data_IF_489086057308
#
_entry.id   IF_489086057308
#
_cell.length_a   1.000
_cell.length_b   1.000
_cell.length_c   1.000
_cell.angle_alpha   90.00
_cell.angle_beta   90.00
_cell.angle_gamma   90.00
#
_symmetry.space_group_name_H-M   'P 1'
#
loop_
_entity.id
_entity.type
_entity.pdbx_description
1 polymer ?
#
# COMPACT_ATOMS: atom_id res chain seq x y z
N UNK A 1 7.19 11.26 -8.45
CA UNK A 1 8.76 10.42 -8.61
C UNK A 1 9.64 10.96 -7.44
N UNK A 2 9.92 12.51 -7.14
CA UNK A 2 10.79 13.40 -6.35
C UNK A 2 10.49 12.96 -5.13
N UNK A 3 9.15 13.34 -4.83
CA UNK A 3 8.41 12.80 -3.35
C UNK A 3 8.67 10.70 -2.49
N UNK A 4 8.93 10.48 -3.55
CA UNK A 4 8.96 9.13 -3.13
C UNK A 4 10.81 8.70 -2.99
N UNK A 5 11.47 9.59 -3.87
CA UNK A 5 12.94 9.36 -3.62
C UNK A 5 13.55 10.09 -3.04
N UNK A 6 12.94 11.35 -2.10
CA UNK A 6 13.02 11.75 -0.84
C UNK A 6 12.75 11.38 0.28
N UNK A 7 12.05 10.38 0.46
CA UNK A 7 11.95 9.53 1.67
C UNK A 7 12.60 7.96 1.56
N UNK A 8 13.55 7.88 0.19
CA UNK A 8 14.42 6.79 0.45
C UNK A 8 15.98 6.50 1.00
N UNK A 9 16.00 8.01 0.57
CA UNK A 9 17.43 8.31 0.28
C UNK A 9 17.70 9.54 1.37
N UNK A 10 16.60 10.62 1.22
CA UNK A 10 17.27 11.59 1.56
C UNK A 10 17.06 12.78 0.32
N UNK A 11 17.52 13.45 -0.32
CA UNK A 11 17.42 15.10 -0.88
C UNK A 11 18.81 15.04 -1.71
N UNK A 12 19.59 14.94 -0.52
CA UNK A 12 21.28 15.46 -0.47
C UNK A 12 21.36 14.06 -0.50
N UNK A 13 21.32 13.02 -0.52
CA UNK A 13 22.26 11.77 -1.09
C UNK A 13 21.65 11.44 -2.56
N UNK A 14 20.28 11.88 -3.04
CA UNK A 14 20.11 11.56 -4.64
C UNK A 14 20.89 12.53 -4.96
N UNK A 15 21.07 13.95 -5.04
CA UNK A 15 22.05 14.54 -5.68
C UNK A 15 23.32 14.16 -5.77
N UNK A 16 24.29 13.66 -4.81
CA UNK A 16 25.57 13.24 -4.77
C UNK A 16 25.56 11.91 -5.43
N UNK A 17 24.49 10.78 -5.56
CA UNK A 17 24.51 9.51 -6.36
C UNK A 17 24.50 9.98 -7.98
N UNK A 18 23.27 11.09 -8.20
CA UNK A 18 22.74 11.47 -9.37
C UNK A 18 24.21 12.29 -9.82
N UNK A 19 25.23 12.87 -9.22
CA UNK A 19 26.26 13.53 -9.81
C UNK A 19 27.62 12.15 -9.80
N UNK A 20 28.23 11.42 -8.92
CA UNK A 20 28.76 10.36 -9.31
C UNK A 20 28.55 9.16 -10.64
N UNK A 21 26.83 8.98 -10.47
CA UNK A 21 26.63 8.33 -11.47
C UNK A 21 26.73 8.74 -12.74
N UNK A 22 26.11 10.28 -12.88
CA UNK A 22 26.64 10.95 -13.92
C UNK A 22 27.96 11.23 -14.41
N UNK A 23 28.60 11.62 -14.14
CA UNK A 23 30.33 11.66 -14.07
C UNK A 23 31.04 10.18 -14.63
N UNK A 24 30.64 9.13 -13.80
CA UNK A 24 30.74 8.08 -14.79
C UNK A 24 30.40 7.92 -16.35
N UNK A 25 29.19 8.14 -16.40
CA UNK A 25 28.72 8.22 -17.59
C UNK A 25 28.97 9.03 -18.66
N UNK A 26 29.43 10.43 -18.15
CA UNK A 26 30.12 11.07 -18.77
C UNK A 26 31.14 10.78 -19.80
N UNK A 27 32.31 9.77 -18.58
CA UNK A 27 33.27 9.40 -18.86
C UNK A 27 33.17 8.49 -19.91
N UNK A 28 32.68 7.57 -19.97
CA UNK A 28 31.98 6.70 -20.65
C UNK A 28 31.47 7.10 -21.99
N UNK A 29 31.31 8.53 -22.28
CA UNK A 29 30.07 9.12 -23.10
C UNK A 29 31.73 9.96 -23.75
N UNK A 30 32.74 10.43 -23.33
CA UNK A 30 33.65 10.98 -23.77
C UNK A 30 34.89 9.76 -24.01
N UNK A 31 35.19 8.97 -23.52
CA UNK A 31 35.62 7.86 -24.21
C UNK A 31 35.15 7.03 -25.97
N UNK A 32 33.95 7.60 -26.09
CA UNK A 32 33.23 6.38 -26.55
C UNK A 32 33.18 7.67 -28.10
N UNK A 33 33.38 8.98 -28.07
CA UNK A 33 33.50 9.86 -28.76
C UNK A 33 35.04 9.99 -29.24
N UNK A 34 35.81 9.97 -28.29
CA UNK A 34 37.14 9.74 -28.76
C UNK A 34 37.89 8.20 -29.63
N UNK A 35 37.03 7.38 -30.08
CA UNK A 35 37.33 6.35 -31.10
C UNK A 35 37.15 7.34 -32.35
N UNK A 36 37.58 5.89 -33.39
CA UNK A 36 37.74 6.43 -34.43
C UNK A 36 36.73 7.38 -35.54
N UNK A 37 36.74 8.53 -36.36
CA UNK A 37 35.54 9.05 -36.09
C UNK A 37 34.64 8.57 -37.58
N UNK A 38 33.30 8.34 -37.18
CA UNK A 38 32.49 7.87 -37.55
C UNK A 38 31.96 6.15 -36.61
N UNK A 39 32.38 5.90 -35.38
CA UNK A 39 32.22 5.10 -34.90
C UNK A 39 31.39 5.68 -33.74
N UNK A 40 30.43 5.39 -33.80
CA UNK A 40 29.60 5.72 -33.13
C UNK A 40 28.92 5.02 -31.57
N UNK A 41 28.21 5.42 -30.90
CA UNK A 41 28.18 5.11 -29.52
C UNK A 41 28.14 3.84 -29.29
N UNK A 42 27.60 3.04 -30.45
CA UNK A 42 27.56 1.40 -30.37
C UNK A 42 28.69 0.73 -30.77
N UNK A 43 30.00 1.55 -30.85
CA UNK A 43 31.48 0.68 -31.34
C UNK A 43 31.86 0.10 -30.18
N UNK A 44 31.64 0.17 -28.87
CA UNK A 44 32.82 -0.89 -27.93
C UNK A 44 31.28 -1.06 -27.11
N UNK A 45 31.43 -1.86 -26.13
CA UNK A 45 30.49 -2.84 -25.45
C UNK A 45 30.05 -2.02 -24.44
N UNK A 46 30.57 -0.89 -23.51
CA UNK A 46 30.13 -0.12 -22.46
C UNK A 46 29.01 1.03 -22.90
N UNK A 47 29.31 1.45 -24.62
CA UNK A 47 28.03 2.24 -24.87
C UNK A 47 27.00 1.61 -25.36
N UNK A 48 27.36 -0.12 -25.89
CA UNK A 48 25.97 -0.72 -26.32
C UNK A 48 25.36 -1.36 -24.83
N UNK A 49 25.98 -1.45 -24.22
CA UNK A 49 25.39 -1.97 -22.76
C UNK A 49 24.32 -0.44 -22.10
N UNK A 50 24.77 0.82 -21.71
CA UNK A 50 24.47 1.67 -21.42
C UNK A 50 23.20 2.18 -22.35
N UNK A 51 23.19 1.70 -24.08
CA UNK A 51 22.19 1.96 -24.83
C UNK A 51 21.12 0.86 -24.60
N UNK A 52 21.44 -0.51 -24.52
CA UNK A 52 20.56 -1.64 -24.01
C UNK A 52 19.77 -1.62 -22.76
N UNK A 53 20.20 -0.75 -21.62
CA UNK A 53 19.83 -0.58 -20.49
C UNK A 53 18.76 0.61 -20.67
N UNK A 54 19.39 2.06 -21.67
CA UNK A 54 18.28 2.90 -21.59
C UNK A 54 16.86 2.71 -22.64
N UNK A 55 17.40 1.37 -23.62
CA UNK A 55 16.29 1.44 -24.60
C UNK A 55 15.13 0.59 -23.98
N UNK A 56 16.04 -0.77 -23.20
CA UNK A 56 14.98 -1.34 -21.84
C UNK A 56 13.75 -0.73 -21.23
N UNK A 57 14.66 0.50 -20.83
CA UNK A 57 13.61 0.99 -19.36
C UNK A 57 12.93 1.78 -20.08
N UNK A 58 13.17 2.93 -21.21
CA UNK A 58 12.14 3.62 -22.20
C UNK A 58 11.30 2.45 -22.95
N UNK A 59 11.65 1.90 -23.78
CA UNK A 59 10.62 1.00 -24.47
C UNK A 59 9.58 0.52 -23.28
N UNK A 60 9.77 -0.25 -22.31
CA UNK A 60 9.04 -0.76 -21.12
C UNK A 60 8.23 0.40 -20.48
N UNK A 61 8.39 1.04 -20.17
CA UNK A 61 7.80 2.22 -19.63
C UNK A 61 6.75 3.27 -20.88
N UNK A 62 6.96 3.24 -22.28
CA UNK A 62 5.80 3.57 -22.90
C UNK A 62 5.16 2.64 -23.41
N UNK A 63 5.88 0.68 -23.46
CA UNK A 63 4.40 -0.30 -23.85
C UNK A 63 3.68 -0.14 -23.26
N UNK A 64 4.09 -0.23 -21.63
CA UNK A 64 3.17 -0.16 -20.48
C UNK A 64 2.31 1.39 -20.32
N UNK A 65 3.02 2.28 -20.39
CA UNK A 65 2.07 3.47 -20.59
C UNK A 65 0.85 3.66 -21.51
N UNK A 66 1.37 3.28 -23.11
CA UNK A 66 0.25 3.09 -24.02
C UNK A 66 -0.56 1.75 -23.78
N UNK A 67 -0.29 0.68 -23.72
CA UNK A 67 -1.05 -0.51 -22.88
C UNK A 67 -2.17 0.29 -22.04
N UNK A 68 -1.85 1.08 -20.81
CA UNK A 68 -2.53 1.85 -20.15
C UNK A 68 -3.67 2.76 -20.93
N UNK A 69 -3.26 3.18 -22.13
CA UNK A 69 -4.76 4.22 -22.87
C UNK A 69 -5.72 2.88 -23.05
N UNK A 70 -5.37 1.78 -23.08
CA UNK A 70 -6.54 0.91 -23.47
C UNK A 70 -7.53 0.13 -22.47
N UNK A 71 -6.77 0.49 -21.41
CA UNK A 71 -7.13 -0.38 -20.07
C UNK A 71 -6.72 0.29 -18.72
N UNK A 72 -7.36 1.13 -18.44
CA UNK A 72 -6.81 2.54 -17.53
C UNK A 72 -5.97 1.73 -16.15
N UNK A 73 -5.14 1.14 -16.40
CA UNK A 73 -4.18 0.50 -15.73
C UNK A 73 -3.02 1.15 -14.94
N UNK A 74 -2.40 1.70 -14.90
CA UNK A 74 -1.19 2.50 -14.59
C UNK A 74 -1.58 3.38 -13.19
N UNK A 75 -0.20 2.72 -12.73
CA UNK A 75 -0.08 3.05 -10.66
C UNK A 75 1.45 3.24 -11.31
N UNK A 76 1.87 4.15 -10.35
CA UNK A 76 3.34 4.34 -9.94
C UNK A 76 4.60 3.45 -9.26
N UNK A 77 3.96 2.60 -9.00
CA UNK A 77 4.24 1.12 -8.35
C UNK A 77 4.59 0.20 -9.63
N UNK A 78 4.33 0.43 -10.94
CA UNK A 78 4.94 -0.59 -12.10
C UNK A 78 6.19 0.42 -13.04
N UNK A 79 6.32 1.49 -12.00
CA UNK A 79 7.84 2.12 -11.77
C UNK A 79 8.93 0.98 -11.42
N UNK A 80 8.78 0.22 -10.74
CA UNK A 80 9.15 -0.88 -9.99
C UNK A 80 10.39 -1.75 -11.15
N UNK A 81 9.76 -1.76 -12.39
CA UNK A 81 10.29 -2.23 -13.32
C UNK A 81 11.42 -1.76 -14.15
N UNK A 82 11.31 -0.47 -13.85
CA UNK A 82 13.33 0.48 -14.24
C UNK A 82 13.92 0.23 -13.19
N UNK A 83 13.66 0.02 -11.86
CA UNK A 83 14.56 -0.54 -11.02
C UNK A 83 15.84 -0.74 -11.39
N UNK A 84 15.31 -2.11 -12.18
CA UNK A 84 16.31 -2.83 -12.41
C UNK A 84 17.43 -2.08 -13.44
N UNK A 85 17.27 -1.22 -14.74
CA UNK A 85 18.31 -0.97 -15.28
C UNK A 85 18.96 0.04 -15.07
N UNK A 86 17.81 1.25 -14.11
CA UNK A 86 18.59 2.00 -13.42
C UNK A 86 19.72 1.64 -12.76
N UNK A 87 19.37 0.98 -11.89
CA UNK A 87 20.37 0.42 -10.83
C UNK A 87 21.47 -0.08 -11.57
N UNK A 88 21.26 -0.85 -12.84
CA UNK A 88 22.84 -1.38 -13.87
C UNK A 88 23.38 -0.29 -14.10
N UNK A 89 22.80 1.02 -14.47
CA UNK A 89 23.22 2.03 -15.10
C UNK A 89 23.99 2.93 -14.16
N UNK A 90 23.38 2.63 -12.55
CA UNK A 90 23.87 3.75 -11.95
C UNK A 90 25.34 2.74 -11.35
N UNK A 91 25.49 1.42 -10.97
CA UNK A 91 26.51 0.80 -10.62
C UNK A 91 27.76 0.92 -12.15
N UNK A 92 27.13 1.07 -13.33
CA UNK A 92 27.67 1.39 -14.36
C UNK A 92 28.65 2.51 -14.13
N UNK A 93 27.67 3.26 -13.62
CA UNK A 93 28.61 5.11 -13.51
C UNK A 93 29.16 5.16 -12.68
N UNK A 94 28.84 4.62 -11.55
CA UNK A 94 30.00 4.13 -9.87
C UNK A 94 31.32 3.73 -10.10
N UNK A 95 31.32 2.46 -11.14
CA UNK A 95 32.88 1.92 -11.25
C UNK A 95 33.41 2.92 -11.89
N UNK A 96 33.09 3.38 -12.96
CA UNK A 96 33.68 4.10 -13.81
C UNK A 96 34.08 6.00 -12.88
N UNK A 97 33.14 6.08 -11.79
CA UNK A 97 33.71 7.49 -10.95
C UNK A 97 34.86 7.34 -10.52
N UNK A 98 35.59 6.46 -10.59
CA UNK A 98 36.82 5.91 -9.87
C UNK A 98 36.70 6.07 -8.02
N UNK A 99 37.74 6.73 -7.01
CA UNK A 99 37.82 7.23 -6.05
C UNK A 99 35.82 8.01 -5.84
N UNK A 100 35.70 8.86 -6.50
CA UNK A 100 34.08 9.38 -6.12
C UNK A 100 33.36 8.25 -6.35
N UNK A 101 33.27 7.37 -6.71
CA UNK A 101 32.06 6.58 -6.84
C UNK A 101 32.26 5.38 -5.30
N UNK A 102 33.21 5.04 -4.79
CA UNK A 102 33.68 5.28 -4.01
C UNK A 102 33.38 5.38 -2.90
N UNK A 103 33.42 6.87 -2.34
CA UNK A 103 33.11 7.98 -1.92
C UNK A 103 31.10 8.10 -1.52
N UNK A 104 30.44 8.38 -3.41
CA UNK A 104 29.12 8.02 -3.10
C UNK A 104 28.21 6.60 -2.46
N UNK A 105 29.20 5.42 -2.69
CA UNK A 105 28.68 4.03 -2.24
C UNK A 105 28.69 4.09 -0.44
N UNK A 106 29.76 4.99 -0.38
CA UNK A 106 29.95 5.03 1.45
C UNK A 106 29.19 5.88 2.00
N UNK A 107 28.85 6.79 1.35
CA UNK A 107 27.63 7.74 1.99
C UNK A 107 26.27 7.09 1.93
N UNK A 108 25.89 7.00 1.19
CA UNK A 108 24.81 5.74 0.53
C UNK A 108 24.78 4.96 1.54
N UNK A 109 25.77 4.43 2.44
CA UNK A 109 25.76 3.25 3.45
C UNK A 109 25.75 3.42 4.93
N UNK A 110 26.41 4.13 4.90
CA UNK A 110 26.05 5.11 6.30
C UNK A 110 24.85 6.00 6.34
N UNK A 111 24.06 6.44 5.18
CA UNK A 111 22.98 6.71 5.65
C UNK A 111 21.73 5.97 5.91
N UNK A 112 21.79 4.83 5.13
CA UNK A 112 20.92 3.84 5.23
C UNK A 112 21.33 2.72 6.70
N UNK A 113 22.37 3.41 7.30
CA UNK A 113 22.56 2.48 8.72
C UNK A 113 22.01 3.47 9.58
N UNK A 114 21.11 4.88 9.29
CA UNK A 114 20.31 5.51 10.02
C UNK A 114 19.50 5.69 9.77
N UNK A 115 19.17 5.12 8.56
CA UNK A 115 17.50 5.24 7.80
C UNK A 115 16.47 4.14 8.53
N UNK A 116 15.28 4.07 9.68
CA UNK A 116 14.57 3.39 10.01
C UNK A 116 13.29 3.05 9.05
N UNK A 117 12.95 2.29 9.08
CA UNK A 117 11.65 2.11 8.46
C UNK A 117 10.70 2.58 9.04
N UNK A 118 9.30 3.41 8.46
CA UNK A 118 8.77 3.89 9.02
C UNK A 118 8.04 3.45 9.42
N UNK A 119 7.48 3.82 10.81
CA UNK A 119 7.50 3.36 12.46
C UNK A 119 6.31 2.42 12.03
N UNK A 120 4.61 2.88 11.38
CA UNK A 120 3.89 2.11 11.07
C UNK A 120 2.98 2.93 9.65
N UNK A 121 2.11 1.53 9.25
CA UNK A 121 1.70 1.16 7.93
C UNK A 121 -0.11 1.61 8.13
N UNK A 122 -0.40 1.02 9.56
CA UNK A 122 -1.67 1.16 9.72
C UNK A 122 -1.57 0.84 11.57
N UNK A 123 -2.44 1.34 12.04
CA UNK A 123 -2.92 0.68 13.68
C UNK A 123 -3.37 -0.49 13.92
N UNK A 124 -3.45 -1.51 12.95
CA UNK A 124 -3.98 -2.88 13.34
C UNK A 124 -3.47 -3.73 13.81
N UNK A 125 -2.24 -3.82 14.29
CA UNK A 125 -1.63 -4.16 15.19
C UNK A 125 -1.78 -3.90 17.07
N UNK A 126 -2.19 -2.82 17.23
CA UNK A 126 -2.32 -2.05 18.16
C UNK A 126 -4.01 -1.95 18.75
N UNK A 127 -5.05 -2.31 17.53
CA UNK A 127 -6.31 -2.24 17.51
C UNK A 127 -6.50 -3.80 17.70
N UNK A 128 -5.74 -4.79 17.30
CA UNK A 128 -6.23 -6.16 17.80
C UNK A 128 -5.89 -6.68 19.32
N UNK A 129 -4.36 -6.00 19.87
CA UNK A 129 -4.46 -5.87 21.14
C UNK A 129 -5.00 -5.31 22.00
N UNK A 130 -5.66 -4.30 21.70
CA UNK A 130 -6.46 -3.77 22.39
C UNK A 130 -8.29 -4.53 22.65
N UNK A 131 -8.19 -5.36 20.87
CA UNK A 131 -9.41 -6.25 20.95
C UNK A 131 -9.29 -7.74 21.96
N UNK A 132 -8.39 -7.89 21.56
CA UNK A 132 -7.69 -9.06 22.09
C UNK A 132 -8.49 -9.56 23.93
N UNK A 133 -8.66 -9.03 24.94
CA UNK A 133 -9.30 -9.06 25.86
C UNK A 133 -11.32 -9.08 25.66
N UNK A 134 -11.71 -8.52 24.90
CA UNK A 134 -13.18 -8.03 24.53
C UNK A 134 -13.37 -9.46 23.74
N UNK A 135 -13.04 -9.75 22.40
CA UNK A 135 -13.07 -10.54 21.54
C UNK A 135 -13.09 -11.92 21.87
N UNK A 136 -14.24 -12.82 21.59
CA UNK A 136 -14.09 -14.10 22.09
C UNK A 136 -14.36 -15.23 21.22
N UNK A 137 -14.20 -16.50 20.93
CA UNK A 137 -14.06 -17.37 20.19
C UNK A 137 -15.86 -17.13 19.40
N UNK A 138 -16.05 -17.44 18.11
CA UNK A 138 -17.37 -17.45 17.17
C UNK A 138 -18.07 -15.81 17.07
N UNK A 139 -17.06 -15.02 18.07
CA UNK A 139 -18.30 -13.19 17.68
C UNK A 139 -17.31 -13.38 16.13
N UNK A 140 -17.98 -11.93 15.63
CA UNK A 140 -18.25 -11.74 14.52
C UNK A 140 -17.49 -10.26 14.14
N UNK A 141 -16.03 -10.33 13.39
CA UNK A 141 -15.18 -9.16 12.53
C UNK A 141 -15.97 -8.74 11.45
N UNK A 142 -16.04 -7.74 11.22
CA UNK A 142 -16.69 -7.14 9.99
C UNK A 142 -16.16 -5.53 9.55
N UNK A 143 -15.36 -5.96 8.83
CA UNK A 143 -14.23 -4.83 7.86
C UNK A 143 -15.08 -4.08 7.16
N UNK A 144 -15.19 -2.85 6.96
CA UNK A 144 -15.35 -2.39 5.76
C UNK A 144 -14.15 -2.17 4.54
N UNK A 145 -13.53 -1.99 4.78
CA UNK A 145 -12.11 -2.43 4.09
C UNK A 145 -11.89 -3.92 3.41
N UNK A 146 -12.40 -4.31 3.04
CA UNK A 146 -11.94 -6.23 2.97
C UNK A 146 -10.28 -6.23 2.70
N UNK A 147 -9.69 -5.42 2.16
CA UNK A 147 -8.49 -5.76 2.16
C UNK A 147 -7.34 -5.92 3.22
N UNK A 148 -8.74 -5.62 4.78
CA UNK A 148 -8.05 -5.59 5.98
C UNK A 148 -8.45 -6.82 6.41
N UNK A 149 -8.95 -7.69 6.02
CA UNK A 149 -9.49 -9.38 6.66
C UNK A 149 -7.99 -10.30 6.98
N UNK A 150 -7.37 -10.22 5.46
CA UNK A 150 -5.94 -11.01 6.22
C UNK A 150 -5.50 -10.58 7.20
N UNK A 151 -4.77 -8.90 7.78
CA UNK A 151 -4.05 -8.65 8.45
C UNK A 151 -5.10 -8.76 10.13
N UNK A 152 -6.16 -8.38 9.58
CA UNK A 152 -7.46 -8.72 11.11
C UNK A 152 -7.23 -10.11 11.40
N UNK A 153 -7.36 -11.00 10.79
CA UNK A 153 -7.36 -12.56 11.19
C UNK A 153 -5.77 -13.13 11.46
N UNK A 154 -4.87 -12.77 11.19
CA UNK A 154 -3.15 -12.64 11.69
C UNK A 154 -3.52 -12.49 12.91
N UNK A 155 -3.66 -11.29 13.56
CA UNK A 155 -3.87 -10.91 14.85
C UNK A 155 -4.64 -11.42 15.81
N UNK A 156 -6.06 -11.51 15.11
CA UNK A 156 -6.96 -11.79 16.24
C UNK A 156 -7.10 -13.26 16.00
N UNK A 157 -6.44 -13.81 15.42
CA UNK A 157 -7.11 -15.79 15.41
C UNK A 157 -8.04 -16.31 14.55
N UNK A 158 -8.23 -17.30 14.13
CA UNK A 158 -9.10 -17.65 13.23
C UNK A 158 -10.48 -18.18 13.93
N UNK A 159 -10.35 -18.86 15.21
CA UNK A 159 -11.58 -18.58 15.87
C UNK A 159 -12.43 -17.86 15.89
N UNK A 160 -12.64 -16.67 15.35
CA UNK A 160 -13.83 -15.64 15.21
C UNK A 160 -14.02 -15.79 13.75
N UNK A 161 -15.57 -15.29 13.08
CA UNK A 161 -16.13 -14.91 12.03
C UNK A 161 -15.88 -13.68 11.55
N UNK A 162 -15.67 -13.91 10.09
CA UNK A 162 -14.76 -12.47 9.36
C UNK A 162 -16.13 -11.96 8.63
N UNK A 163 -15.83 -11.18 8.05
CA UNK A 163 -17.27 -10.62 7.09
C UNK A 163 -16.71 -9.39 6.34
N UNK A 164 -17.15 -8.85 5.26
CA UNK A 164 -16.64 -7.74 4.35
C UNK A 164 -17.92 -6.83 4.42
N UNK A 165 -17.72 -6.05 3.71
CA UNK A 165 -18.97 -5.45 2.58
C UNK A 165 -20.21 -6.23 1.93
N UNK A 166 -19.37 -7.51 1.77
CA UNK A 166 -20.07 -8.23 0.70
C UNK A 166 -20.10 -9.54 1.28
N UNK A 167 -20.19 -9.76 2.73
CA UNK A 167 -21.00 -10.80 3.45
C UNK A 167 -19.39 -11.54 4.38
N UNK A 168 -19.66 -12.33 4.85
CA UNK A 168 -19.03 -13.56 5.33
C UNK A 168 -17.73 -13.75 4.34
N UNK A 169 -16.26 -13.98 4.82
CA UNK A 169 -15.26 -14.31 4.30
C UNK A 169 -14.94 -15.72 4.74
N UNK A 170 -14.80 -16.59 3.60
CA UNK A 170 -14.68 -17.97 3.84
C UNK A 170 -12.76 -18.21 3.87
N UNK A 171 -12.31 -17.40 3.07
CA UNK A 171 -10.47 -17.70 2.58
C UNK A 171 -10.11 -16.05 3.27
N UNK A 172 -9.48 -16.32 4.23
CA UNK A 172 -8.77 -15.00 5.36
C UNK A 172 -7.47 -14.79 4.55
N UNK A 173 -6.83 -15.65 4.01
CA UNK A 173 -5.18 -15.36 3.15
C UNK A 173 -5.39 -14.25 2.31
N UNK A 174 -6.97 -13.69 1.27
CA UNK A 174 -6.90 -13.16 0.60
C UNK A 174 -8.02 -12.57 0.10
N UNK A 175 -7.51 -10.91 -0.15
CA UNK A 175 -9.16 -10.24 -0.11
C UNK A 175 -9.35 -10.53 -2.06
N UNK A 176 -10.31 -11.08 -2.51
CA UNK A 176 -10.38 -11.02 -3.79
C UNK A 176 -11.23 -9.67 -4.40
N UNK A 177 -10.24 -8.76 -4.79
CA UNK A 177 -10.61 -7.68 -5.39
C UNK A 177 -10.83 -7.60 -7.16
N UNK A 178 -11.17 -8.69 -7.77
CA UNK A 178 -12.23 -8.74 -8.93
C UNK A 178 -13.30 -8.35 -8.72
N UNK A 179 -13.54 -7.61 -9.98
CA UNK A 179 -14.87 -6.36 -9.61
C UNK A 179 -15.52 -5.47 -8.53
N UNK A 180 -14.39 -5.64 -8.01
CA UNK A 180 -14.33 -5.06 -6.39
C UNK A 180 -15.09 -3.63 -6.37
N UNK A 181 -15.20 -2.89 -7.11
CA UNK A 181 -16.11 -1.73 -7.09
C UNK A 181 -17.40 -2.19 -7.46
N UNK A 182 -17.87 -3.21 -8.53
CA UNK A 182 -18.97 -3.12 -9.08
C UNK A 182 -19.75 -3.72 -7.61
N UNK A 183 -19.21 -4.57 -6.76
CA UNK A 183 -19.69 -5.53 -5.82
C UNK A 183 -19.78 -4.73 -4.61
N UNK A 184 -19.10 -3.25 -4.33
CA UNK A 184 -19.38 -2.36 -3.17
C UNK A 184 -20.11 -1.33 -4.03
N UNK A 185 -20.55 -1.31 -4.59
CA UNK A 185 -21.87 -0.59 -5.32
C UNK A 185 -22.98 -1.61 -5.23
N UNK A 186 -22.93 -2.54 -5.58
CA UNK A 186 -24.05 -3.29 -5.38
C UNK A 186 -24.69 -3.40 -3.53
N UNK A 187 -23.95 -3.31 -2.50
CA UNK A 187 -23.99 -3.41 -1.41
C UNK A 187 -24.36 -2.63 -0.50
N UNK A 188 -25.46 -3.20 0.44
CA UNK A 188 -25.92 -1.98 1.49
C UNK A 188 -25.99 -2.29 3.45
N UNK A 189 -26.71 -1.80 3.69
CA UNK A 189 -25.94 -2.49 5.50
C UNK A 189 -27.52 -3.24 5.31
N UNK A 190 -28.62 -3.07 4.78
CA UNK A 190 -29.95 -3.55 5.13
C UNK A 190 -29.68 -5.39 4.47
N UNK A 191 -29.07 -4.89 3.30
CA UNK A 191 -29.00 -6.21 1.83
C UNK A 191 -27.76 -7.42 3.15
N UNK A 192 -26.72 -6.67 3.06
CA UNK A 192 -25.51 -7.47 3.47
C UNK A 192 -24.84 -7.05 4.80
N UNK A 193 -25.11 -6.57 5.74
CA UNK A 193 -24.82 -6.53 6.70
C UNK A 193 -26.20 -6.93 7.99
N UNK A 194 -27.58 -6.49 7.77
CA UNK A 194 -28.98 -7.08 8.50
C UNK A 194 -28.59 -8.78 8.50
N UNK A 195 -27.98 -9.61 7.68
CA UNK A 195 -28.44 -11.07 7.82
C UNK A 195 -27.54 -11.55 9.08
N UNK A 196 -25.96 -10.66 8.56
CA UNK A 196 -25.20 -11.35 9.75
C UNK A 196 -25.78 -11.29 10.68
N UNK A 197 -26.26 -9.63 10.96
CA UNK A 197 -26.89 -9.45 12.81
C UNK A 197 -28.03 -10.50 13.02
N UNK A 198 -28.73 -10.86 12.40
CA UNK A 198 -30.03 -11.83 12.85
C UNK A 198 -29.08 -13.24 13.20
N UNK A 199 -28.26 -13.33 12.39
CA UNK A 199 -27.54 -15.21 12.85
C UNK A 199 -26.54 -14.94 13.94
N UNK A 200 -26.04 -13.48 14.37
CA UNK A 200 -25.46 -13.19 15.81
C UNK A 200 -26.41 -13.68 16.82
N UNK A 201 -25.71 -14.80 17.65
CA UNK A 201 -26.33 -15.47 18.85
C UNK A 201 -27.05 -14.24 20.09
N UNK A 202 -27.58 -14.23 20.89
CA UNK A 202 -27.61 -12.85 21.78
C UNK A 202 -26.16 -13.59 23.07
N UNK A 203 -25.50 -12.55 23.36
CA UNK A 203 -24.26 -12.15 24.14
C UNK A 203 -23.25 -12.57 23.37
N UNK A 204 -23.55 -12.76 21.90
CA UNK A 204 -21.93 -12.71 21.01
C UNK A 204 -21.99 -11.06 20.42
N UNK A 205 -20.49 -10.83 20.20
CA UNK A 205 -20.26 -9.49 19.92
C UNK A 205 -19.97 -9.80 18.49
N UNK A 206 -20.32 -8.07 17.82
CA UNK A 206 -20.04 -7.53 16.29
C UNK A 206 -19.23 -6.64 16.60
N UNK A 207 -17.82 -6.59 15.76
CA UNK A 207 -16.67 -5.47 15.78
C UNK A 207 -17.02 -4.96 15.06
N UNK A 208 -17.35 -3.75 14.75
CA UNK A 208 -16.92 -3.16 13.08
C UNK A 208 -15.57 -2.05 13.28
N UNK A 209 -15.12 -2.78 12.16
CA UNK A 209 -13.83 -2.32 11.72
C UNK A 209 -14.05 -1.55 10.63
N UNK A 210 -13.73 -0.40 10.99
CA UNK A 210 -13.66 1.03 9.31
C UNK A 210 -12.44 1.47 9.45
N UNK A 211 -12.17 2.47 8.59
CA UNK A 211 -11.21 3.31 8.31
C UNK A 211 -11.48 4.57 8.96
N UNK A 212 -10.64 5.24 9.65
CA UNK A 212 -10.26 6.54 10.07
C UNK A 212 -9.67 7.39 9.44
N UNK A 213 -11.16 8.47 8.28
CA UNK A 213 -11.16 9.09 7.33
C UNK A 213 -10.66 10.65 8.08
N UNK A 214 -9.03 11.29 7.69
CA UNK A 214 -9.01 12.69 8.06
C UNK A 214 -9.28 13.72 6.89
N UNK A 215 -8.80 12.97 5.87
CA UNK A 215 -8.37 13.63 4.66
C UNK A 215 -9.44 12.63 3.30
N UNK A 216 -10.25 13.88 3.05
CA UNK A 216 -11.77 13.32 1.53
C UNK A 216 -10.90 13.49 0.49
N UNK A 217 -10.02 14.06 0.31
CA UNK A 217 -9.50 13.92 -1.24
C UNK A 217 -8.82 12.41 -1.15
N UNK A 218 -8.05 12.14 -0.41
CA UNK A 218 -7.22 10.59 -0.49
C UNK A 218 -8.18 9.72 -0.70
N UNK A 219 -9.27 9.77 -0.50
CA UNK A 219 -10.62 8.95 -0.16
C UNK A 219 -11.14 9.05 -1.88
N UNK A 220 -10.96 9.95 -2.59
CA UNK A 220 -11.84 10.27 -4.12
C UNK A 220 -11.67 9.03 -5.03
N UNK A 221 -10.60 7.83 -5.21
CA UNK A 221 -11.00 6.95 -5.70
C UNK A 221 -12.52 6.41 -5.41
N UNK A 222 -13.11 5.49 -7.02
CA UNK A 222 -14.11 5.01 -7.18
C UNK A 222 -14.63 3.71 -5.75
N UNK A 223 -13.09 3.24 -5.90
CA UNK A 223 -13.30 2.30 -4.21
C UNK A 223 -13.01 2.59 -3.16
N UNK A 224 -12.17 3.66 -2.66
CA UNK A 224 -12.14 4.08 -1.23
C UNK A 224 -13.51 5.42 -1.50
N UNK A 225 -14.18 5.61 -2.02
CA UNK A 225 -15.27 5.92 -1.65
C UNK A 225 -16.28 5.73 -1.10
N UNK A 226 -16.41 4.37 -2.03
CA UNK A 226 -17.78 3.60 -1.77
C UNK A 226 -16.95 3.21 -0.32
N UNK A 227 -15.96 2.70 0.14
CA UNK A 227 -15.76 2.24 1.18
C UNK A 227 -15.93 3.46 2.28
N UNK A 228 -15.71 4.51 1.78
CA UNK A 228 -15.89 5.39 3.31
C UNK A 228 -17.21 5.62 3.03
N UNK A 229 -17.90 5.78 1.94
CA UNK A 229 -19.72 5.98 2.31
C UNK A 229 -20.20 4.46 2.69
N UNK A 230 -20.53 3.26 2.36
CA UNK A 230 -20.37 2.10 3.57
C UNK A 230 -19.91 2.39 4.75
N UNK A 231 -18.88 2.57 4.85
CA UNK A 231 -18.30 2.74 6.50
C UNK A 231 -19.76 3.85 7.13
N UNK A 232 -19.63 4.87 6.62
CA UNK A 232 -20.70 5.62 7.12
C UNK A 232 -22.08 5.07 7.58
N UNK A 233 -22.63 4.48 5.76
CA UNK A 233 -23.80 3.46 6.33
C UNK A 233 -24.48 2.50 7.37
N UNK A 234 -23.56 1.81 7.59
CA UNK A 234 -23.17 0.51 7.94
C UNK A 234 -22.94 1.02 9.73
N UNK A 235 -22.16 2.10 10.17
CA UNK A 235 -22.26 2.72 11.21
C UNK A 235 -23.33 3.42 11.43
N UNK A 236 -24.31 3.88 11.16
CA UNK A 236 -25.49 4.63 11.43
C UNK A 236 -26.33 3.53 11.58
N UNK A 237 -26.18 1.99 10.37
CA UNK A 237 -27.05 1.37 10.76
C UNK A 237 -26.81 0.45 12.07
N UNK A 238 -26.13 0.21 12.43
CA UNK A 238 -25.65 -0.51 13.72
C UNK A 238 -26.01 0.12 15.04
N UNK A 239 -25.86 1.79 15.03
CA UNK A 239 -26.03 2.63 16.23
C UNK A 239 -27.44 3.02 16.49
N UNK A 240 -28.50 2.60 15.28
CA UNK A 240 -30.28 2.30 15.09
C UNK A 240 -30.63 0.69 15.52
N UNK A 241 -29.93 0.06 15.24
CA UNK A 241 -30.19 -1.35 15.79
C UNK A 241 -30.67 -1.63 16.99
N UNK A 242 -32.06 -1.38 17.73
CA UNK A 242 -32.06 -1.78 18.85
C UNK A 242 -31.65 -3.37 19.42
N UNK A 243 -31.22 -3.89 18.58
CA UNK A 243 -31.24 -5.55 19.34
C UNK A 243 -29.09 -4.96 19.74
N UNK A 244 -28.44 -4.35 19.30
CA UNK A 244 -27.42 -4.13 19.46
C UNK A 244 -26.98 -2.73 20.47
N UNK A 245 -26.26 -3.23 21.33
CA UNK A 245 -25.79 -2.21 22.27
C UNK A 245 -24.19 -2.08 21.80
N UNK A 246 -23.70 -0.86 21.99
CA UNK A 246 -21.78 -0.60 21.93
C UNK A 246 -21.42 -0.73 23.27
N UNK A 247 -20.33 -1.77 23.41
CA UNK A 247 -19.90 -1.63 24.81
C UNK A 247 -18.14 -0.99 24.44
N UNK A 248 -17.74 -1.08 22.95
CA UNK A 248 -16.67 0.07 23.51
C UNK A 248 -16.23 0.08 22.17
N UNK A 249 -15.34 1.27 21.69
CA UNK A 249 -14.67 2.16 20.27
C UNK A 249 -13.43 2.04 20.64
N UNK A 250 -12.40 1.91 20.04
CA UNK A 250 -10.64 1.64 20.17
C UNK A 250 -10.70 2.04 18.98
N UNK A 251 -9.73 2.82 18.60
CA UNK A 251 -9.57 3.49 19.65
C UNK A 251 -10.12 4.75 19.87
N UNK A 252 -9.97 5.46 20.98
CA UNK A 252 -10.63 6.43 21.33
C UNK A 252 -10.68 7.79 20.66
N UNK A 253 -12.18 8.78 20.37
CA UNK A 253 -12.73 9.68 19.33
C UNK A 253 -11.14 10.44 19.15
N UNK A 254 -10.51 10.90 20.07
CA UNK A 254 -8.73 11.84 19.51
C UNK A 254 -8.19 10.04 19.46
N UNK A 255 -7.86 10.25 17.91
CA UNK A 255 -6.48 9.12 17.55
C UNK A 255 -5.86 10.17 16.23
N UNK A 256 -4.48 10.44 16.70
CA UNK A 256 -3.43 11.21 15.99
C UNK A 256 -3.85 10.43 14.27
N UNK A 257 -3.55 11.44 13.22
CA UNK A 257 -3.31 11.30 12.33
C UNK A 257 -2.14 10.27 11.93
N UNK A 258 -2.42 9.00 11.16
CA UNK A 258 -1.42 7.78 10.87
C UNK A 258 -1.98 7.68 9.33
N UNK A 259 -0.78 6.70 8.57
CA UNK A 259 -1.17 6.15 7.45
C UNK A 259 -2.46 5.17 8.00
N UNK A 260 -3.38 5.34 7.13
CA UNK A 260 -4.75 4.05 6.55
C UNK A 260 -5.21 3.65 8.28
N UNK A 261 -5.59 4.67 9.13
CA UNK A 261 -5.70 4.01 10.51
C UNK A 261 -6.84 3.75 10.63
N UNK A 262 -7.52 2.95 11.23
CA UNK A 262 -8.34 1.63 11.55
C UNK A 262 -9.44 2.15 13.13
N UNK A 263 -10.44 2.22 12.86
CA UNK A 263 -11.18 2.37 14.11
C UNK A 263 -11.86 1.19 14.16
N UNK A 264 -12.23 -0.11 15.13
CA UNK A 264 -13.06 -0.83 15.45
C UNK A 264 -14.03 -0.15 16.71
N UNK A 265 -15.94 -0.39 16.34
CA UNK A 265 -16.56 -0.35 17.15
C UNK A 265 -17.47 -2.02 17.47
N UNK A 266 -17.45 -2.01 18.88
CA UNK A 266 -17.65 -3.20 19.72
C UNK A 266 -18.78 -3.49 20.03
N UNK A 267 -19.97 -4.18 19.42
CA UNK A 267 -21.22 -4.17 19.46
C UNK A 267 -21.28 -5.74 20.33
N UNK A 268 -22.42 -5.83 21.32
CA UNK A 268 -22.81 -6.81 21.71
C UNK A 268 -24.36 -7.37 21.15
N UNK A 269 -25.35 -8.35 21.17
CA UNK A 269 -25.70 -8.70 20.67
C UNK A 269 -26.79 -8.89 22.14
N UNK A 270 -28.27 -8.36 22.37
CA UNK A 270 -28.94 -8.12 23.38
C UNK A 270 -30.00 -9.31 23.14
N UNK A 271 -30.39 -9.88 24.14
CA UNK A 271 -31.22 -10.82 23.97
C UNK A 271 -32.39 -10.10 24.21
N UNK A 272 -33.53 -10.58 22.75
CA UNK A 272 -34.92 -10.40 22.35
C UNK A 272 -35.90 -11.07 23.34
N UNK A 273 -36.30 -9.91 24.73
CA UNK A 273 -37.55 -10.38 24.89
C UNK A 273 -38.82 -10.61 24.42
#
# INVERSE_FOLDING_TARGET
>A
LPQVFERLLGSTVQFVLLLAVGMGLVEIWRRTRSGPAGAGWWANAEGRAVGALIVIEVATLLIAWVSSQLSPAWALRYLAVAVAPLLLLGALGLARAGGVGVAGLALVAVLWAFDGPPPEKSNVSELAATLEPTVRPGDLVVSTQPEQIPVLAYYLGDDLRYATLWGTVPDLGVTDWRDGVQRLRATSARRDLEPLIRRLEPGRRLVLVEPIVYDRERWSAPWTELVRLRSLEWRTYLREDDRLEITAVVPPTSYPARPNPLRATVHIRLPVD
#
